data_IF_546747135471
#
_entry.id   IF_546747135471
#
_cell.length_a   1.000
_cell.length_b   1.000
_cell.length_c   1.000
_cell.angle_alpha   90.00
_cell.angle_beta   90.00
_cell.angle_gamma   90.00
#
_symmetry.space_group_name_H-M   'P 1'
#
loop_
_entity.id
_entity.type
_entity.pdbx_description
1 polymer ?
#
# COMPACT_ATOMS: atom_id res chain seq x y z
N UNK A 1 62.07 -35.35 -25.38
CA UNK A 1 60.72 -36.10 -25.39
C UNK A 1 60.90 -36.91 -24.25
N UNK A 2 60.35 -36.66 -22.83
CA UNK A 2 60.62 -37.22 -21.90
C UNK A 2 59.58 -38.47 -22.12
N UNK A 3 60.01 -39.77 -22.10
CA UNK A 3 59.06 -40.88 -21.59
C UNK A 3 59.29 -41.11 -20.38
N UNK A 4 57.89 -41.01 -19.91
CA UNK A 4 57.57 -40.88 -18.46
C UNK A 4 57.34 -42.45 -18.72
N UNK A 5 58.17 -43.10 -17.29
CA UNK A 5 57.35 -44.62 -17.31
C UNK A 5 56.50 -45.15 -16.89
N UNK A 6 55.47 -45.97 -17.50
CA UNK A 6 54.36 -45.83 -17.31
C UNK A 6 54.15 -46.76 -15.94
N UNK A 7 54.44 -47.09 -15.01
CA UNK A 7 54.74 -47.89 -13.98
C UNK A 7 55.12 -47.20 -12.75
N UNK A 8 55.80 -46.12 -13.12
CA UNK A 8 55.98 -45.01 -12.17
C UNK A 8 55.49 -44.06 -11.86
N UNK A 9 53.73 -43.57 -13.14
CA UNK A 9 52.70 -42.98 -13.08
C UNK A 9 51.80 -43.98 -12.17
N UNK A 10 51.89 -45.12 -12.43
CA UNK A 10 50.64 -45.89 -12.00
C UNK A 10 50.97 -45.89 -10.44
N UNK A 11 52.39 -45.85 -9.83
CA UNK A 11 52.67 -46.14 -8.48
C UNK A 11 52.43 -44.76 -7.74
N UNK A 12 52.72 -43.83 -8.65
CA UNK A 12 52.48 -42.30 -8.17
C UNK A 12 50.92 -42.10 -8.04
N UNK A 13 49.74 -42.62 -8.89
CA UNK A 13 48.41 -42.41 -8.79
C UNK A 13 47.88 -43.75 -8.23
N UNK A 14 48.56 -44.44 -7.63
CA UNK A 14 48.01 -45.64 -7.27
C UNK A 14 46.33 -45.88 -6.19
N UNK A 15 46.42 -44.61 -5.41
CA UNK A 15 45.34 -43.81 -4.55
C UNK A 15 44.46 -43.57 -4.84
N UNK A 16 44.71 -42.92 -6.46
CA UNK A 16 43.67 -42.04 -6.80
C UNK A 16 42.98 -42.74 -8.17
N UNK A 17 43.62 -44.08 -8.50
CA UNK A 17 42.80 -45.02 -9.35
C UNK A 17 42.38 -45.87 -8.47
N UNK A 18 42.81 -46.12 -7.14
CA UNK A 18 41.51 -47.33 -6.37
C UNK A 18 40.58 -46.42 -6.18
N UNK A 19 40.79 -44.76 -5.48
CA UNK A 19 39.43 -44.26 -5.06
C UNK A 19 38.57 -44.00 -5.97
N UNK A 20 38.79 -43.37 -7.68
CA UNK A 20 37.98 -43.35 -8.24
C UNK A 20 37.62 -44.84 -9.13
N UNK A 21 38.20 -45.89 -8.96
CA UNK A 21 37.47 -47.28 -9.29
C UNK A 21 36.55 -48.05 -7.95
N UNK A 22 36.74 -47.25 -6.92
CA UNK A 22 36.06 -47.49 -5.89
C UNK A 22 34.42 -46.64 -5.81
N UNK A 23 35.00 -45.58 -6.13
CA UNK A 23 33.86 -44.30 -6.73
C UNK A 23 33.11 -45.01 -7.93
N UNK A 24 34.06 -45.71 -8.88
CA UNK A 24 33.10 -46.42 -9.87
C UNK A 24 32.22 -47.43 -9.58
N UNK A 25 33.05 -47.88 -8.51
CA UNK A 25 32.11 -49.70 -8.19
C UNK A 25 31.13 -49.66 -7.68
N UNK A 26 31.00 -48.11 -6.41
CA UNK A 26 29.83 -48.03 -5.63
C UNK A 26 28.20 -47.26 -6.52
N UNK A 27 29.45 -46.14 -7.56
CA UNK A 27 28.08 -46.02 -8.84
C UNK A 27 27.75 -47.26 -9.22
N UNK A 28 28.30 -48.22 -9.88
CA UNK A 28 28.07 -49.36 -10.48
C UNK A 28 27.20 -50.42 -9.78
N UNK A 29 27.31 -50.50 -8.29
CA UNK A 29 26.26 -51.12 -7.39
C UNK A 29 24.75 -50.54 -7.78
N UNK A 30 25.12 -48.82 -7.33
CA UNK A 30 23.97 -48.37 -6.94
C UNK A 30 22.94 -48.32 -8.60
N UNK A 31 23.79 -47.99 -9.68
CA UNK A 31 22.70 -48.43 -11.12
C UNK A 31 22.46 -49.79 -11.06
N UNK A 32 22.95 -50.65 -11.01
CA UNK A 32 22.51 -51.80 -10.93
C UNK A 32 21.35 -52.14 -9.67
N UNK A 33 21.13 -51.76 -8.43
CA UNK A 33 19.92 -51.60 -7.45
C UNK A 33 19.03 -50.65 -8.32
N UNK A 34 19.37 -49.61 -8.81
CA UNK A 34 18.27 -48.97 -9.47
C UNK A 34 17.65 -49.32 -10.84
N UNK A 35 18.05 -50.04 -11.87
CA UNK A 35 18.06 -50.69 -12.61
C UNK A 35 17.25 -51.91 -12.19
N UNK A 36 17.60 -52.93 -11.39
CA UNK A 36 16.58 -54.09 -10.68
C UNK A 36 15.45 -53.67 -10.03
N UNK A 37 15.31 -51.94 -9.60
CA UNK A 37 13.90 -51.79 -8.91
C UNK A 37 13.24 -50.90 -10.54
N UNK A 38 13.78 -50.48 -11.10
CA UNK A 38 12.92 -50.14 -12.54
C UNK A 38 12.37 -51.21 -13.35
N UNK A 39 13.40 -52.58 -13.58
CA UNK A 39 12.75 -53.58 -14.23
C UNK A 39 11.47 -54.06 -13.45
N UNK A 40 11.72 -54.11 -12.05
CA UNK A 40 10.60 -54.64 -11.41
C UNK A 40 9.38 -53.83 -11.11
N UNK A 41 9.06 -52.93 -11.42
CA UNK A 41 8.21 -51.80 -11.67
C UNK A 41 7.64 -51.52 -13.59
N UNK A 42 8.29 -52.89 -14.23
CA UNK A 42 7.52 -53.04 -15.48
C UNK A 42 8.31 -52.16 -16.57
N UNK A 43 9.52 -51.72 -16.30
CA UNK A 43 10.33 -50.45 -16.83
C UNK A 43 10.66 -49.65 -16.60
N UNK A 44 11.78 -48.91 -17.44
CA UNK A 44 11.94 -47.48 -16.82
C UNK A 44 10.99 -46.50 -16.99
N UNK A 45 10.25 -46.27 -18.63
CA UNK A 45 9.12 -45.43 -18.27
C UNK A 45 8.16 -45.48 -17.61
N UNK A 46 8.14 -46.68 -16.89
CA UNK A 46 6.99 -46.48 -15.78
C UNK A 46 6.85 -46.31 -14.38
N UNK A 47 8.23 -46.78 -13.87
CA UNK A 47 9.17 -45.94 -12.75
C UNK A 47 9.08 -44.56 -12.90
N UNK A 48 9.61 -43.87 -14.13
CA UNK A 48 9.91 -42.64 -14.63
C UNK A 48 8.48 -42.00 -14.63
N UNK A 49 7.69 -42.51 -14.68
CA UNK A 49 6.40 -42.10 -14.71
C UNK A 49 5.64 -41.93 -13.50
N UNK A 50 5.69 -42.78 -12.33
CA UNK A 50 5.69 -42.95 -10.68
C UNK A 50 6.36 -41.61 -10.11
N UNK A 51 7.51 -41.94 -10.25
CA UNK A 51 8.66 -40.68 -9.77
C UNK A 51 8.27 -39.51 -10.16
N UNK A 52 7.85 -39.20 -11.32
CA UNK A 52 7.07 -37.79 -11.77
C UNK A 52 5.71 -37.21 -11.13
N UNK A 53 5.29 -38.57 -10.99
CA UNK A 53 3.86 -38.30 -10.23
C UNK A 53 3.81 -38.13 -8.36
N UNK A 54 4.76 -38.62 -8.36
CA UNK A 54 5.26 -38.33 -6.58
C UNK A 54 5.87 -36.96 -6.74
N UNK A 55 6.84 -36.77 -7.46
CA UNK A 55 7.67 -35.49 -7.81
C UNK A 55 6.27 -34.11 -7.81
N UNK A 56 5.37 -34.71 -8.90
CA UNK A 56 4.37 -33.42 -9.19
C UNK A 56 4.00 -33.08 -7.82
N UNK A 57 2.96 -34.35 -6.88
CA UNK A 57 2.74 -33.95 -6.07
C UNK A 57 3.23 -33.26 -5.22
N UNK A 58 4.29 -33.93 -4.64
CA UNK A 58 5.31 -33.49 -3.71
C UNK A 58 5.45 -31.87 -3.84
N UNK A 59 6.24 -31.68 -5.07
CA UNK A 59 6.22 -30.59 -5.56
C UNK A 59 5.03 -29.22 -6.03
N UNK A 60 3.86 -30.00 -5.85
CA UNK A 60 2.79 -28.74 -5.56
C UNK A 60 2.73 -28.53 -4.01
N UNK A 61 3.25 -29.06 -3.13
CA UNK A 61 2.89 -28.70 -2.06
C UNK A 61 3.97 -27.40 -1.37
N UNK A 62 5.36 -28.23 -2.41
CA UNK A 62 6.57 -27.43 -1.93
C UNK A 62 6.75 -26.06 -2.77
N UNK A 63 5.93 -25.82 -3.94
CA UNK A 63 5.82 -25.15 -4.80
C UNK A 63 5.03 -23.76 -4.54
N UNK A 64 4.04 -23.76 -3.53
CA UNK A 64 3.44 -23.48 -2.69
C UNK A 64 4.09 -21.91 -2.20
N UNK A 65 4.83 -22.45 -1.06
CA UNK A 65 5.64 -21.17 -0.58
C UNK A 65 6.85 -20.37 -1.16
N UNK A 66 6.75 -21.41 -2.26
CA UNK A 66 8.03 -20.74 -3.09
C UNK A 66 7.61 -19.60 -3.73
N UNK A 67 6.21 -19.86 -5.24
CA UNK A 67 5.23 -19.19 -5.46
C UNK A 67 5.07 -17.71 -4.66
N UNK A 68 4.37 -18.24 -2.98
CA UNK A 68 4.44 -16.79 -2.33
C UNK A 68 5.53 -15.96 -2.59
N UNK A 69 6.62 -16.62 -2.19
CA UNK A 69 7.48 -15.93 -2.25
C UNK A 69 8.20 -14.96 -3.35
N UNK A 70 7.99 -15.58 -4.27
CA UNK A 70 8.11 -14.94 -5.56
C UNK A 70 7.57 -13.92 -6.01
N UNK A 71 5.70 -14.26 -5.70
CA UNK A 71 5.17 -12.86 -5.78
C UNK A 71 5.16 -11.97 -4.88
N UNK A 72 5.67 -12.12 -3.52
CA UNK A 72 6.06 -11.31 -2.73
C UNK A 72 7.25 -10.16 -3.33
N UNK A 73 7.99 -11.12 -3.96
CA UNK A 73 9.59 -10.68 -4.33
C UNK A 73 9.41 -9.52 -5.13
N UNK A 74 8.10 -9.90 -6.20
CA UNK A 74 7.59 -9.29 -7.64
C UNK A 74 7.36 -8.02 -6.97
N UNK A 75 5.94 -8.13 -6.47
CA UNK A 75 5.28 -7.30 -6.01
C UNK A 75 6.12 -6.10 -4.82
N UNK A 76 7.14 -6.34 -4.10
CA UNK A 76 8.02 -5.51 -3.47
C UNK A 76 8.85 -4.81 -4.62
N UNK A 77 9.58 -5.32 -5.65
CA UNK A 77 9.91 -4.74 -6.90
C UNK A 77 9.31 -3.77 -7.42
N UNK A 78 8.18 -4.36 -7.77
CA UNK A 78 6.81 -3.31 -8.20
C UNK A 78 6.62 -2.22 -7.79
N UNK A 79 6.22 -1.83 -6.24
CA UNK A 79 5.82 -1.23 -5.24
C UNK A 79 7.48 -0.16 -4.89
N UNK A 80 8.14 -0.57 -4.80
CA UNK A 80 9.78 -0.14 -4.52
C UNK A 80 10.01 1.14 -5.88
N UNK A 81 9.65 0.31 -7.02
CA UNK A 81 10.22 0.84 -8.21
C UNK A 81 8.76 2.49 -8.29
N UNK A 82 7.77 1.69 -8.22
CA UNK A 82 6.76 2.88 -8.98
C UNK A 82 6.78 3.66 -7.35
N UNK A 83 6.30 3.27 -6.46
CA UNK A 83 6.39 4.47 -5.41
C UNK A 83 7.72 5.59 -4.78
N UNK A 84 8.78 4.73 -5.17
CA UNK A 84 10.16 5.74 -5.33
C UNK A 84 10.04 6.91 -6.72
N UNK A 85 9.33 6.55 -7.21
CA UNK A 85 9.68 7.59 -8.66
C UNK A 85 8.70 8.83 -8.30
N UNK A 86 9.14 10.20 -8.38
CA UNK A 86 7.75 11.21 -8.00
C UNK A 86 6.66 11.45 -9.18
N UNK A 87 7.36 11.22 -10.34
CA UNK A 87 6.62 10.79 -11.57
C UNK A 87 5.33 10.24 -11.20
N UNK A 88 5.45 9.01 -10.57
CA UNK A 88 4.27 8.00 -10.75
C UNK A 88 3.23 8.64 -9.86
N UNK A 89 3.37 9.45 -8.49
CA UNK A 89 2.11 9.81 -8.10
C UNK A 89 2.06 11.27 -8.99
N UNK A 90 2.33 12.06 -9.64
CA UNK A 90 2.17 13.14 -10.43
C UNK A 90 1.22 12.97 -11.24
N UNK A 91 1.38 11.57 -11.98
CA UNK A 91 0.53 11.22 -13.12
C UNK A 91 -0.38 10.61 -13.26
N UNK A 92 -0.67 10.18 -11.09
CA UNK A 92 -1.80 9.57 -10.61
C UNK A 92 -2.56 10.61 -10.57
N UNK A 93 -1.90 11.53 -10.15
CA UNK A 93 -2.98 12.31 -9.80
C UNK A 93 -3.41 13.64 -10.55
N UNK A 94 -2.52 13.74 -11.80
CA UNK A 94 -3.32 14.20 -13.09
C UNK A 94 -4.18 13.41 -13.43
N UNK A 95 -3.96 11.96 -14.03
CA UNK A 95 -4.82 11.49 -14.29
C UNK A 95 -6.46 11.50 -13.57
N UNK A 96 -6.18 11.33 -12.17
CA UNK A 96 -7.29 11.86 -11.62
C UNK A 96 -8.06 12.85 -11.71
N UNK A 97 -7.06 13.92 -11.81
CA UNK A 97 -8.10 15.09 -11.78
C UNK A 97 -8.41 15.60 -12.93
N UNK A 98 -8.12 14.80 -14.17
CA UNK A 98 -8.32 14.89 -15.60
C UNK A 98 -9.70 14.16 -16.04
N UNK A 99 -9.81 12.94 -15.38
CA UNK A 99 -11.08 12.45 -15.03
C UNK A 99 -12.09 12.45 -14.27
N UNK A 100 -11.72 13.78 -13.83
CA UNK A 100 -12.98 14.84 -13.10
C UNK A 100 -13.52 15.67 -13.29
N UNK A 101 -12.57 16.40 -14.18
CA UNK A 101 -12.85 17.23 -15.21
C UNK A 101 -13.67 16.61 -16.57
N UNK A 102 -13.48 15.77 -16.42
CA UNK A 102 -14.55 15.06 -17.83
C UNK A 102 -15.55 14.53 -17.12
N UNK A 103 -16.05 14.49 -15.46
CA UNK A 103 -17.20 14.62 -15.16
C UNK A 103 -17.46 12.82 -14.77
N UNK A 104 -15.83 12.36 -14.48
CA UNK A 104 -16.04 11.07 -14.02
C UNK A 104 -15.72 11.47 -12.42
N UNK A 105 -16.73 10.65 -11.58
CA UNK A 105 -16.91 10.28 -10.44
C UNK A 105 -14.76 9.22 -10.36
N UNK A 106 -14.11 9.33 -10.69
CA UNK A 106 -12.50 9.15 -10.14
C UNK A 106 -12.23 8.63 -8.33
N UNK A 107 -12.47 7.58 -8.46
CA UNK A 107 -11.67 6.81 -6.89
C UNK A 107 -10.35 6.18 -6.59
N UNK A 108 -9.68 5.88 -7.88
CA UNK A 108 -8.60 5.27 -7.45
C UNK A 108 -7.50 5.27 -9.24
N UNK A 109 -6.40 4.87 -9.29
CA UNK A 109 -5.60 4.42 -10.37
C UNK A 109 -4.84 4.00 -10.05
N UNK A 110 -4.44 2.95 -11.19
CA UNK A 110 -3.46 2.00 -11.88
C UNK A 110 -2.64 2.63 -12.14
N UNK A 111 -0.92 2.46 -11.61
CA UNK A 111 -0.05 3.06 -12.91
C UNK A 111 1.32 2.05 -13.08
N UNK A 112 1.88 2.06 -13.97
CA UNK A 112 3.15 1.10 -14.51
C UNK A 112 4.02 2.14 -15.34
N UNK A 113 4.90 1.90 -15.62
CA UNK A 113 5.74 2.24 -16.43
C UNK A 113 5.18 3.04 -18.15
N UNK A 114 4.21 2.68 -18.41
CA UNK A 114 3.85 3.21 -19.80
C UNK A 114 2.52 3.83 -19.78
N UNK A 115 1.32 3.38 -18.80
CA UNK A 115 0.12 4.05 -18.83
C UNK A 115 -0.67 4.50 -17.24
N UNK A 116 -1.14 5.05 -17.34
CA UNK A 116 -2.85 5.25 -16.25
C UNK A 116 -3.76 4.64 -16.19
N UNK A 117 -4.19 4.45 -15.68
CA UNK A 117 -5.89 3.67 -15.55
C UNK A 117 -6.23 4.27 -14.67
N UNK A 118 -7.45 5.31 -14.98
CA UNK A 118 -8.42 5.63 -13.36
C UNK A 118 -9.76 4.86 -13.50
N UNK A 119 -10.08 4.38 -12.40
CA UNK A 119 -11.39 3.97 -12.10
C UNK A 119 -12.25 4.45 -11.55
N UNK A 120 -13.56 4.59 -12.52
CA UNK A 120 -14.37 6.05 -12.04
C UNK A 120 -15.51 5.29 -11.27
N UNK A 121 -16.36 5.80 -10.69
CA UNK A 121 -17.31 4.83 -10.46
C UNK A 121 -18.82 5.37 -10.75
N UNK A 122 -19.61 4.73 -11.13
CA UNK A 122 -20.66 5.50 -11.70
C UNK A 122 -21.72 3.69 -12.12
N UNK A 123 -22.85 3.73 -12.57
CA UNK A 123 -23.69 2.65 -13.63
C UNK A 123 -22.89 2.75 -14.87
N UNK A 124 -22.22 1.47 -14.91
CA UNK A 124 -21.15 1.09 -16.25
C UNK A 124 -21.63 1.03 -17.72
N UNK A 125 -23.15 1.73 -17.62
CA UNK A 125 -24.15 1.92 -18.99
C UNK A 125 -24.29 3.13 -19.49
N UNK A 126 -23.56 4.08 -18.27
CA UNK A 126 -24.05 5.69 -18.88
C UNK A 126 -22.69 6.54 -19.03
N UNK A 127 -21.76 6.01 -17.83
CA UNK A 127 -20.26 6.38 -18.22
C UNK A 127 -19.54 6.94 -19.77
N UNK A 128 -20.13 7.27 -20.51
CA UNK A 128 -19.83 7.76 -21.71
C UNK A 128 -18.40 8.23 -21.42
N UNK A 129 -17.53 7.67 -21.92
CA UNK A 129 -16.14 9.02 -22.17
C UNK A 129 -16.62 10.07 -22.57
N UNK A 130 -16.18 11.13 -22.25
CA UNK A 130 -16.59 12.45 -23.01
C UNK A 130 -16.15 12.64 -24.55
N UNK A 131 -16.89 13.57 -24.79
CA UNK A 131 -16.86 13.42 -26.17
C UNK A 131 -15.62 13.82 -27.03
N UNK A 132 -14.83 14.75 -26.03
CA UNK A 132 -13.71 15.34 -26.58
C UNK A 132 -12.44 13.74 -26.02
N UNK A 133 -12.43 12.51 -26.49
CA UNK A 133 -11.87 11.36 -26.39
C UNK A 133 -10.31 11.32 -26.78
N UNK A 134 -9.75 12.31 -26.98
CA UNK A 134 -8.90 12.44 -27.72
C UNK A 134 -7.23 12.01 -26.18
N UNK A 135 -7.65 11.69 -25.56
CA UNK A 135 -6.37 11.37 -24.08
C UNK A 135 -6.61 9.83 -23.61
N UNK A 136 -7.95 9.60 -23.77
CA UNK A 136 -8.72 8.49 -22.93
C UNK A 136 -8.84 7.32 -24.26
N UNK A 137 -7.71 5.99 -23.94
CA UNK A 137 -7.60 4.82 -24.88
C UNK A 137 -8.97 4.29 -24.56
N UNK A 138 -9.97 4.34 -25.29
CA UNK A 138 -11.18 3.45 -25.47
C UNK A 138 -9.79 1.94 -25.29
N UNK A 139 -10.63 1.20 -24.35
CA UNK A 139 -9.70 -0.21 -23.57
C UNK A 139 -10.69 -1.09 -24.37
N UNK A 140 -10.63 -2.19 -23.69
CA UNK A 140 -11.16 -4.03 -24.53
C UNK A 140 -11.67 -3.93 -22.43
N UNK A 141 -11.36 -3.11 -21.57
CA UNK A 141 -11.57 -2.94 -20.32
C UNK A 141 -12.79 -2.85 -19.84
N UNK A 142 -13.12 -2.91 -18.65
CA UNK A 142 -14.35 -2.69 -18.24
C UNK A 142 -15.08 -1.00 -18.21
N UNK A 143 -16.05 -1.16 -18.40
CA UNK A 143 -16.60 0.42 -19.16
C UNK A 143 -16.43 1.32 -17.52
N UNK A 144 -15.33 1.31 -16.38
CA UNK A 144 -15.10 1.69 -15.31
C UNK A 144 -13.41 1.95 -15.61
N UNK A 145 -13.13 1.51 -16.28
CA UNK A 145 -11.96 1.78 -16.74
C UNK A 145 -11.73 3.03 -17.69
N UNK A 146 -10.46 4.21 -16.93
CA UNK A 146 -10.30 5.18 -18.21
C UNK A 146 -8.59 5.08 -18.19
N UNK A 147 -8.15 4.67 -19.58
CA UNK A 147 -7.34 4.15 -19.70
C UNK A 147 -6.06 5.69 -20.23
N UNK A 148 -4.89 5.81 -19.82
CA UNK A 148 -3.94 7.07 -20.78
C UNK A 148 -2.58 6.52 -20.20
N UNK A 149 -2.17 6.13 -22.08
CA UNK A 149 -0.77 6.61 -22.08
C UNK A 149 -0.10 7.64 -21.44
N UNK A 150 1.08 7.32 -20.45
CA UNK A 150 2.10 8.22 -19.58
C UNK A 150 2.46 9.85 -20.16
N UNK A 151 2.48 9.24 -21.22
CA UNK A 151 3.52 10.17 -22.27
C UNK A 151 2.44 11.43 -22.85
N UNK A 152 0.79 10.86 -23.02
CA UNK A 152 -0.03 11.32 -23.56
C UNK A 152 -1.07 11.95 -22.54
N UNK A 153 -0.66 12.02 -21.04
CA UNK A 153 -1.17 12.44 -20.13
C UNK A 153 -2.08 13.74 -20.31
N UNK A 154 -3.05 14.22 -20.11
CA UNK A 154 -3.82 15.26 -20.61
C UNK A 154 -2.90 16.75 -19.56
N UNK A 155 -2.71 17.94 -19.86
CA UNK A 155 -2.45 18.88 -19.25
C UNK A 155 -3.97 19.46 -18.21
N UNK A 156 -3.55 19.15 -17.05
CA UNK A 156 -4.56 19.96 -16.50
C UNK A 156 -4.23 21.10 -15.69
N UNK A 157 -5.47 21.88 -15.62
CA UNK A 157 -5.66 23.16 -15.60
C UNK A 157 -5.80 23.22 -13.70
N UNK A 158 -5.55 23.49 -13.11
CA UNK A 158 -5.73 23.29 -10.90
C UNK A 158 -7.18 24.09 -10.68
N UNK A 159 -8.30 23.20 -11.12
CA UNK A 159 -9.69 24.29 -10.94
C UNK A 159 -9.82 24.35 -9.08
N UNK A 160 -10.01 25.28 -8.78
CA UNK A 160 -9.87 26.03 -7.21
C UNK A 160 -10.93 25.63 -7.24
N UNK A 161 -12.07 25.28 -6.92
CA UNK A 161 -13.09 24.49 -6.89
C UNK A 161 -13.32 23.25 -6.57
N UNK A 162 -12.24 22.65 -7.28
CA UNK A 162 -12.53 21.35 -7.20
C UNK A 162 -11.42 20.75 -6.12
N UNK A 163 -11.57 19.22 -5.56
CA UNK A 163 -11.01 18.66 -4.69
C UNK A 163 -9.83 17.66 -4.92
N UNK A 164 -8.88 18.44 -4.42
CA UNK A 164 -7.68 17.89 -5.11
C UNK A 164 -7.54 16.60 -4.51
N UNK A 165 -7.00 15.27 -5.74
CA UNK A 165 -7.18 14.50 -4.93
C UNK A 165 -5.66 13.92 -3.90
N UNK A 166 -5.95 13.08 -3.06
CA UNK A 166 -5.43 12.59 -1.80
C UNK A 166 -4.64 11.38 -1.79
N UNK A 167 -3.97 10.84 -2.92
CA UNK A 167 -3.48 9.63 -3.63
C UNK A 167 -2.51 8.71 -2.46
N UNK A 168 -2.95 7.61 -1.96
CA UNK A 168 -2.41 6.76 -1.49
C UNK A 168 -2.35 5.01 -1.77
N UNK A 169 -1.27 4.78 -1.85
CA UNK A 169 -0.42 3.32 -2.47
C UNK A 169 -1.27 2.27 -1.39
N UNK A 170 -2.33 1.58 -1.75
CA UNK A 170 -2.90 0.93 -1.31
C UNK A 170 -2.69 -1.01 -1.94
N UNK A 171 -1.57 -1.08 -2.49
CA UNK A 171 -1.08 -2.40 -3.58
C UNK A 171 -0.71 -2.92 -4.35
N UNK A 172 -0.60 -3.45 -5.31
CA UNK A 172 -0.32 -3.84 -6.65
C UNK A 172 -1.34 -4.05 -7.56
N UNK A 173 -1.94 -4.12 -8.60
CA UNK A 173 -2.79 -4.91 -9.62
C UNK A 173 -2.21 -5.28 -10.58
N UNK A 174 -1.78 -6.70 -11.00
CA UNK A 174 -1.00 -7.47 -11.98
C UNK A 174 0.38 -6.39 -12.51
N UNK A 175 0.90 -5.85 -11.50
CA UNK A 175 2.05 -5.09 -11.59
C UNK A 175 2.16 -3.74 -11.97
N UNK A 176 0.62 -3.43 -11.96
CA UNK A 176 0.81 -1.98 -11.55
C UNK A 176 0.24 -1.08 -9.92
N UNK A 177 1.03 -0.43 -9.60
CA UNK A 177 0.71 0.71 -8.63
C UNK A 177 -0.52 0.64 -8.63
N UNK A 178 -1.21 0.67 -7.06
CA UNK A 178 -2.63 1.09 -7.18
C UNK A 178 -2.96 1.83 -6.28
N UNK A 179 -3.22 3.09 -6.28
CA UNK A 179 -3.52 4.51 -5.66
C UNK A 179 -5.36 4.09 -5.73
N UNK A 180 -5.49 4.71 -4.18
CA UNK A 180 -6.44 4.77 -3.86
C UNK A 180 -6.70 6.36 -3.75
N UNK A 181 -7.64 7.28 -3.93
CA UNK A 181 -7.87 8.68 -3.32
C UNK A 181 -8.80 8.44 -2.32
N UNK A 182 -8.12 9.57 -1.56
CA UNK A 182 -8.66 9.65 -0.20
C UNK A 182 -9.60 10.88 0.09
N UNK A 183 -9.63 11.69 -0.76
CA UNK A 183 -9.76 12.82 -0.64
C UNK A 183 -11.59 13.22 -1.13
N UNK A 184 -11.71 11.98 -2.04
CA UNK A 184 -13.12 11.62 -2.62
C UNK A 184 -13.80 10.41 -1.92
N UNK A 185 -15.37 10.52 -1.26
CA UNK A 185 -15.98 9.54 -0.56
C UNK A 185 -16.00 10.42 0.72
N UNK A 186 -16.40 9.15 1.58
CA UNK A 186 -16.57 9.19 2.98
C UNK A 186 -15.76 9.47 3.90
N UNK A 187 -15.89 10.39 4.42
CA UNK A 187 -14.77 11.25 5.70
C UNK A 187 -14.13 10.46 6.16
N UNK A 188 -14.66 9.22 6.90
CA UNK A 188 -14.18 7.99 7.41
C UNK A 188 -13.77 6.86 6.59
N UNK A 189 -12.34 6.12 6.82
CA UNK A 189 -11.89 5.27 6.43
C UNK A 189 -11.61 4.50 7.29
N UNK A 190 -12.00 2.94 6.98
CA UNK A 190 -11.90 1.71 8.39
C UNK A 190 -10.80 0.90 7.38
N UNK A 191 -9.86 0.44 8.47
CA UNK A 191 -8.66 -0.72 7.71
C UNK A 191 -9.21 -1.77 8.92
N UNK A 192 -10.09 -2.82 7.74
CA UNK A 192 -10.69 -4.07 8.65
C UNK A 192 -10.18 -5.76 8.49
N UNK A 193 -10.43 -6.52 9.06
CA UNK A 193 -10.20 -7.99 8.56
C UNK A 193 -8.98 -8.86 9.17
N UNK A 194 -8.18 -9.30 8.56
CA UNK A 194 -7.08 -10.07 9.09
C UNK A 194 -6.19 -8.68 9.93
N UNK A 195 -6.17 -9.23 11.16
CA UNK A 195 -5.52 -8.59 12.13
C UNK A 195 -4.37 -7.84 11.65
N UNK A 196 -3.07 -8.68 11.36
CA UNK A 196 -1.90 -8.68 11.08
C UNK A 196 -1.68 -7.74 9.57
N UNK A 197 -2.30 -8.03 8.63
CA UNK A 197 -2.73 -7.49 7.76
C UNK A 197 -3.36 -5.89 7.80
N UNK A 198 -4.26 -6.01 8.20
CA UNK A 198 -5.13 -4.42 8.74
C UNK A 198 -4.30 -3.60 9.20
N UNK A 199 -3.44 -4.07 10.81
CA UNK A 199 -2.50 -3.35 11.36
C UNK A 199 -0.96 -2.66 10.13
N UNK A 200 -0.73 -3.73 9.00
CA UNK A 200 0.35 -3.35 8.62
C UNK A 200 -0.17 -1.97 7.04
N UNK A 201 -1.54 -2.57 7.24
CA UNK A 201 -2.21 -1.36 5.88
C UNK A 201 -2.02 -0.18 6.10
N UNK A 202 -3.12 -0.30 7.74
CA UNK A 202 -3.28 1.14 8.59
C UNK A 202 -2.05 1.88 8.58
N UNK A 203 -1.33 1.44 9.36
CA UNK A 203 0.26 2.06 9.73
C UNK A 203 0.78 2.35 8.02
N UNK A 204 0.94 1.79 7.14
CA UNK A 204 1.22 2.35 5.87
C UNK A 204 0.55 3.34 5.37
N UNK A 205 -0.70 2.90 4.98
CA UNK A 205 -1.59 4.55 4.31
C UNK A 205 -1.07 5.52 5.67
N UNK A 206 -1.05 5.27 6.85
CA UNK A 206 -0.31 6.50 7.76
C UNK A 206 0.05 7.10 7.62
N UNK A 207 1.75 6.46 7.56
CA UNK A 207 3.19 7.01 7.02
C UNK A 207 3.13 7.90 5.70
N UNK A 208 2.12 7.10 4.62
CA UNK A 208 1.86 7.80 3.15
C UNK A 208 1.64 9.41 3.58
N UNK A 209 0.29 8.68 4.42
CA UNK A 209 -0.60 10.42 4.80
C UNK A 209 0.48 11.49 5.47
N UNK A 210 0.88 11.16 6.49
CA UNK A 210 2.40 11.80 7.25
C UNK A 210 3.09 12.28 6.52
N UNK A 211 3.49 11.97 5.67
CA UNK A 211 5.17 12.47 4.49
C UNK A 211 4.17 13.39 3.22
N UNK A 212 3.11 13.00 3.14
CA UNK A 212 2.21 13.44 1.81
C UNK A 212 1.52 14.80 1.86
N UNK A 213 1.17 15.05 3.27
CA UNK A 213 0.59 16.04 3.71
C UNK A 213 1.41 17.20 4.01
N UNK A 214 1.01 18.69 4.38
CA UNK A 214 1.90 19.60 4.79
C UNK A 214 1.80 19.48 6.27
N UNK A 215 2.97 19.71 7.03
CA UNK A 215 2.75 19.45 8.57
C UNK A 215 1.80 20.15 9.55
N UNK A 216 1.88 19.72 10.12
CA UNK A 216 0.21 19.52 11.45
C UNK A 216 -1.06 19.54 10.66
N UNK A 217 -0.83 18.42 9.43
CA UNK A 217 -2.30 18.37 9.03
C UNK A 217 -2.77 16.57 9.43
N UNK A 218 -1.81 16.07 9.68
CA UNK A 218 -1.88 14.71 10.40
C UNK A 218 -2.08 14.52 11.89
N UNK A 219 -2.88 14.11 12.39
CA UNK A 219 -2.63 14.12 14.02
C UNK A 219 -2.99 12.46 14.05
N UNK A 220 -1.70 12.10 15.55
CA UNK A 220 -1.77 10.50 15.32
C UNK A 220 -2.53 10.44 16.78
N UNK A 221 -3.54 9.51 16.75
CA UNK A 221 -3.68 9.37 18.33
C UNK A 221 -3.00 7.98 18.35
N UNK A 222 -3.26 7.78 19.94
CA UNK A 222 -2.77 6.64 20.99
C UNK A 222 -3.03 4.97 19.80
N UNK A 223 -2.37 4.07 20.83
CA UNK A 223 -2.78 2.88 19.53
C UNK A 223 -2.54 2.94 18.44
N UNK A 224 -2.13 3.83 17.63
CA UNK A 224 -1.70 2.89 15.83
C UNK A 224 -0.58 3.01 16.03
N UNK A 225 0.29 3.21 16.58
CA UNK A 225 1.46 1.97 16.42
C UNK A 225 2.32 2.07 18.06
N UNK A 226 2.98 0.79 17.66
CA UNK A 226 3.37 0.19 19.10
C UNK A 226 4.66 0.77 19.87
N UNK A 227 5.68 1.32 19.00
CA UNK A 227 6.59 2.37 19.68
C UNK A 227 6.29 3.65 19.80
N UNK A 228 5.00 4.18 19.65
CA UNK A 228 4.42 5.71 19.43
C UNK A 228 3.47 6.11 20.32
N UNK A 229 3.52 6.12 21.87
CA UNK A 229 2.42 6.64 22.48
C UNK A 229 1.36 7.25 22.01
N UNK A 230 1.17 8.22 21.36
CA UNK A 230 0.39 8.69 20.63
C UNK A 230 -0.09 9.46 21.41
N UNK A 231 -1.05 10.95 21.02
CA UNK A 231 -2.04 11.51 21.47
C UNK A 231 -3.40 10.79 22.31
N UNK A 232 -3.96 10.81 23.52
CA UNK A 232 -5.82 10.28 23.89
C UNK A 232 -6.60 10.26 22.62
N UNK A 233 -7.18 10.00 22.29
CA UNK A 233 -8.17 9.60 21.06
C UNK A 233 -9.21 10.61 21.36
N UNK A 234 -9.88 11.12 22.27
CA UNK A 234 -10.13 12.35 22.47
C UNK A 234 -9.52 13.65 21.93
N UNK A 235 -8.21 13.89 22.64
CA UNK A 235 -7.52 15.22 22.48
C UNK A 235 -6.85 14.80 20.89
N UNK A 236 -6.46 13.68 20.12
CA UNK A 236 -6.58 14.20 19.24
C UNK A 236 -7.18 14.69 18.41
N UNK A 237 -8.53 14.09 18.39
CA UNK A 237 -9.81 14.51 17.65
C UNK A 237 -9.96 15.79 18.02
N UNK A 238 -9.83 16.38 19.07
CA UNK A 238 -10.02 17.79 18.97
C UNK A 238 -8.88 18.48 18.71
N UNK A 239 -7.35 18.17 18.74
CA UNK A 239 -6.75 18.72 17.65
C UNK A 239 -6.27 19.12 16.51
N UNK A 240 -7.26 17.66 15.57
CA UNK A 240 -7.16 17.49 14.66
C UNK A 240 -8.26 18.51 13.92
N UNK A 241 -9.78 18.54 14.83
CA UNK A 241 -11.07 19.53 14.68
C UNK A 241 -10.50 20.98 14.14
N UNK A 242 -9.66 21.51 15.11
CA UNK A 242 -8.81 22.53 15.22
C UNK A 242 -7.65 23.21 14.46
N UNK A 243 -7.38 22.31 14.05
CA UNK A 243 -6.72 22.30 12.46
C UNK A 243 -7.38 22.72 11.55
N UNK A 244 -7.18 23.92 10.73
CA UNK A 244 -7.73 24.54 9.40
C UNK A 244 -7.16 23.55 8.11
N UNK A 245 -7.68 23.77 7.37
CA UNK A 245 -7.54 22.92 6.21
C UNK A 245 -6.30 24.12 5.21
N UNK A 246 -5.47 23.59 4.72
CA UNK A 246 -4.06 23.70 3.91
C UNK A 246 -4.42 23.22 3.13
N UNK A 247 -4.01 24.72 1.73
CA UNK A 247 -3.91 24.30 0.54
C UNK A 247 -4.84 23.48 -0.01
N UNK A 248 -6.51 23.52 0.16
CA UNK A 248 -7.09 22.97 -0.12
C UNK A 248 -7.29 21.09 0.23
N UNK A 249 -6.44 21.14 1.24
CA UNK A 249 -6.07 19.11 1.68
C UNK A 249 -7.06 19.74 3.56
N UNK A 250 -7.78 18.40 3.35
CA UNK A 250 -8.35 18.52 4.83
C UNK A 250 -7.72 18.07 5.89
N UNK A 251 -7.33 18.09 7.12
CA UNK A 251 -6.82 17.40 8.48
C UNK A 251 -7.26 16.05 8.54
N UNK A 252 -6.49 15.34 8.53
CA UNK A 252 -6.70 13.99 8.70
C UNK A 252 -6.23 13.49 10.11
N UNK A 253 -7.42 13.01 11.04
CA UNK A 253 -7.49 12.02 12.15
C UNK A 253 -7.00 10.39 11.90
N UNK A 254 -5.65 10.01 12.29
CA UNK A 254 -5.47 8.50 12.62
C UNK A 254 -5.68 8.34 13.60
N UNK A 255 -6.51 7.34 13.84
CA UNK A 255 -6.80 6.37 15.31
C UNK A 255 -7.13 5.50 15.20
N UNK A 256 -6.90 4.13 16.41
CA UNK A 256 -7.35 2.97 16.03
C UNK A 256 -8.25 2.39 16.87
N UNK A 257 -9.15 3.98 17.52
CA UNK A 257 -10.52 3.69 18.06
C UNK A 257 -11.20 4.52 18.08
N UNK A 258 -12.87 4.86 17.73
CA UNK A 258 -13.58 5.67 17.35
C UNK A 258 -13.67 6.73 18.73
N UNK A 259 -13.68 8.20 18.40
CA UNK A 259 -13.82 8.88 19.20
C UNK A 259 -15.28 8.47 19.66
N UNK A 260 -15.22 9.15 21.24
CA UNK A 260 -16.45 8.82 21.94
C UNK A 260 -16.98 10.04 22.50
N UNK A 261 -18.27 10.53 22.18
CA UNK A 261 -19.04 10.26 21.22
C UNK A 261 -19.13 10.05 19.92
N UNK A 262 -18.87 9.47 19.11
CA UNK A 262 -18.92 9.77 17.29
C UNK A 262 -19.37 11.08 17.28
N UNK A 263 -18.71 11.78 16.85
CA UNK A 263 -18.83 12.94 16.27
C UNK A 263 -20.44 13.18 14.90
N UNK A 264 -20.91 14.12 14.86
CA UNK A 264 -21.91 13.81 13.60
C UNK A 264 -22.01 14.18 12.27
N UNK A 265 -20.52 14.54 12.34
CA UNK A 265 -19.73 15.17 11.37
C UNK A 265 -19.29 14.15 10.20
N UNK A 266 -18.70 12.86 11.13
CA UNK A 266 -18.22 11.43 10.98
C UNK A 266 -19.46 10.36 10.20
N UNK A 267 -20.58 10.68 11.04
CA UNK A 267 -21.82 9.96 11.16
C UNK A 267 -22.94 10.22 9.56
N UNK A 268 -22.82 11.63 9.10
CA UNK A 268 -23.56 12.45 8.04
C UNK A 268 -22.96 12.39 7.50
N UNK A 269 -23.70 12.16 5.66
CA UNK A 269 -23.13 12.41 4.39
C UNK A 269 -22.56 14.34 4.61
N UNK A 270 -21.46 14.53 4.05
CA UNK A 270 -20.65 15.11 3.79
C UNK A 270 -21.58 16.34 2.96
N UNK A 271 -22.33 17.31 3.58
CA UNK A 271 -22.91 18.30 2.52
C UNK A 271 -22.10 19.02 1.77
N UNK A 272 -20.52 18.94 2.15
CA UNK A 272 -19.64 19.69 1.66
C UNK A 272 -18.21 19.65 1.64
N UNK A 273 -16.83 19.83 1.46
CA UNK A 273 -16.00 19.71 1.30
C UNK A 273 -15.22 18.65 2.89
N UNK A 274 -14.97 17.63 3.07
CA UNK A 274 -15.29 17.51 4.73
C UNK A 274 -14.21 18.28 5.66
N UNK A 275 -14.60 18.68 6.31
CA UNK A 275 -13.60 19.52 7.25
C UNK A 275 -12.40 18.46 8.15
N UNK A 276 -12.68 17.35 8.19
CA UNK A 276 -11.72 16.31 8.63
C UNK A 276 -12.00 14.95 7.95
N UNK A 277 -11.24 14.18 7.95
CA UNK A 277 -10.95 12.57 7.32
C UNK A 277 -10.24 12.14 8.64
N UNK A 278 -10.90 10.38 8.42
CA UNK A 278 -10.80 9.86 9.32
C UNK A 278 -10.19 8.71 9.34
N UNK A 279 -8.83 8.22 9.48
CA UNK A 279 -8.47 6.55 9.21
C UNK A 279 -8.14 5.96 10.54
N UNK A 280 -9.47 4.85 10.44
CA UNK A 280 -9.75 3.97 11.55
C UNK A 280 -8.99 2.68 11.61
N UNK A 281 -8.34 1.87 12.20
CA UNK A 281 -8.49 1.02 12.71
C UNK A 281 -9.43 -0.22 13.16
N UNK A 282 -9.72 -1.07 12.13
CA UNK A 282 -11.13 -1.50 12.66
C UNK A 282 -12.25 -0.89 12.74
N UNK A 283 -13.44 -1.36 12.97
CA UNK A 283 -14.75 -1.40 12.98
C UNK A 283 -15.13 0.33 12.98
N UNK A 284 -15.58 0.80 12.07
CA UNK A 284 -16.43 2.07 12.06
C UNK A 284 -17.89 2.39 12.20
N UNK A 285 -18.59 3.39 12.53
CA UNK A 285 -19.97 3.72 12.47
C UNK A 285 -20.02 4.82 11.18
N UNK A 286 -21.44 4.65 10.49
CA UNK A 286 -21.71 5.87 9.82
C UNK A 286 -21.20 5.87 8.69
N UNK A 287 -21.07 7.10 7.87
CA UNK A 287 -20.62 7.18 6.55
C UNK A 287 -19.03 7.03 6.21
N UNK A 288 -18.44 5.63 5.78
CA UNK A 288 -17.39 4.88 5.83
C UNK A 288 -17.17 4.42 4.50
N UNK A 289 -15.63 4.24 3.89
CA UNK A 289 -15.31 3.32 3.16
C UNK A 289 -14.86 2.47 4.01
N UNK A 290 -14.71 0.96 3.58
CA UNK A 290 -13.68 -0.45 3.81
C UNK A 290 -12.92 -0.44 3.51
N UNK A 291 -11.76 -0.55 4.03
CA UNK A 291 -10.41 -1.34 3.18
C UNK A 291 -10.49 -2.90 4.01
N UNK A 292 -10.95 -3.94 3.09
CA UNK A 292 -11.00 -5.26 4.02
C UNK A 292 -9.75 -5.77 3.47
N UNK A 293 -8.88 -6.63 4.55
CA UNK A 293 -7.84 -7.25 4.29
C UNK A 293 -7.95 -8.61 4.75
N UNK A 294 -7.37 -9.36 3.90
CA UNK A 294 -7.07 -10.88 4.20
C UNK A 294 -5.99 -11.18 4.52
N UNK A 295 -6.41 -12.78 5.06
CA UNK A 295 -5.06 -13.59 5.66
C UNK A 295 -3.73 -13.75 4.38
N UNK A 296 -3.84 -13.65 3.29
CA UNK A 296 -3.27 -13.87 2.41
C UNK A 296 -2.88 -12.17 1.73
N UNK A 297 -2.81 -10.97 2.62
CA UNK A 297 -2.64 -9.44 2.22
C UNK A 297 -3.65 -9.16 1.04
N UNK A 298 -4.62 -9.77 0.09
CA UNK A 298 -5.56 -8.83 -0.56
C UNK A 298 -5.98 -8.05 -0.39
N UNK A 299 -6.35 -7.11 -0.33
CA UNK A 299 -6.62 -5.39 -0.01
C UNK A 299 -7.77 -5.42 -1.11
N UNK A 300 -9.57 -5.17 -0.10
CA UNK A 300 -10.53 -5.47 -1.20
C UNK A 300 -10.91 -3.63 -0.85
N UNK A 301 -11.42 -3.09 -1.57
CA UNK A 301 -12.00 -1.60 -1.23
C UNK A 301 -13.73 -1.76 -1.54
N UNK A 302 -14.22 -1.92 -0.16
CA UNK A 302 -15.71 -1.76 -0.45
C UNK A 302 -16.37 -1.30 -1.02
N UNK A 303 -17.60 -1.79 -1.66
CA UNK A 303 -18.43 -1.08 -3.12
C UNK A 303 -17.62 -1.11 -4.25
N UNK A 304 -16.39 -1.09 -4.79
CA UNK A 304 -15.91 -1.26 -5.72
C UNK A 304 -15.25 -2.74 -6.15
N UNK A 305 -15.10 -2.44 -7.70
CA UNK A 305 -14.24 -3.92 -7.98
C UNK A 305 -12.69 -3.50 -7.59
N UNK A 306 -12.09 -2.88 -7.15
CA UNK A 306 -10.60 -2.85 -7.15
C UNK A 306 -10.22 -3.83 -5.59
N UNK A 307 -9.25 -4.77 -6.35
CA UNK A 307 -9.20 -6.14 -5.62
C UNK A 307 -7.31 -5.38 -5.62
N UNK A 308 -6.65 -5.11 -4.56
CA UNK A 308 -5.22 -5.44 -4.44
C UNK A 308 -4.27 -6.45 -3.52
N UNK A 309 -2.98 -6.66 -4.33
CA UNK A 309 -2.08 -7.11 -3.65
C UNK A 309 -0.93 -6.55 -3.03
N UNK A 310 -1.68 -6.39 -1.33
CA UNK A 310 -0.76 -5.46 -0.45
C UNK A 310 -0.04 -5.78 0.72
N UNK A 311 0.51 -7.19 0.56
CA UNK A 311 1.29 -7.91 1.36
C UNK A 311 2.84 -7.20 1.43
N UNK A 312 3.66 -6.40 0.60
CA UNK A 312 4.81 -5.87 0.65
C UNK A 312 4.07 -4.31 0.49
N UNK A 313 3.26 -3.62 0.43
CA UNK A 313 2.67 -2.41 0.77
C UNK A 313 3.86 -1.45 1.62
N UNK A 314 3.35 -2.35 3.18
CA UNK A 314 4.38 -1.77 4.69
C UNK A 314 6.21 -1.98 4.06
N UNK A 315 6.21 -2.39 3.86
CA UNK A 315 7.81 -2.96 3.60
C UNK A 315 8.26 -2.30 2.37
N UNK A 316 7.67 -1.47 1.40
CA UNK A 316 7.77 -1.23 0.25
C UNK A 316 7.95 0.37 0.87
N UNK A 317 6.58 1.02 1.25
CA UNK A 317 6.72 2.29 1.53
C UNK A 317 7.79 2.74 2.78
N UNK A 318 8.61 1.66 4.00
CA UNK A 318 9.73 1.46 4.66
C UNK A 318 10.67 2.11 3.60
N UNK A 319 10.90 1.84 2.76
CA UNK A 319 11.96 1.61 1.62
C UNK A 319 12.20 2.61 0.92
N UNK A 320 10.96 3.51 0.75
CA UNK A 320 10.81 4.57 0.25
C UNK A 320 9.89 5.91 0.82
N UNK A 321 9.85 5.77 2.33
CA UNK A 321 9.38 6.94 2.84
C UNK A 321 9.78 8.22 2.66
N UNK A 322 11.09 7.92 2.34
CA UNK A 322 11.72 9.57 2.39
C UNK A 322 11.96 10.36 1.36
N UNK A 323 11.23 9.43 -0.23
CA UNK A 323 11.43 10.06 -1.79
C UNK A 323 9.99 10.03 -2.06
N UNK A 324 8.97 9.76 -1.24
CA UNK A 324 7.54 10.04 -1.41
C UNK A 324 6.96 11.62 -1.45
N UNK A 325 6.99 11.84 -2.95
CA UNK A 325 6.49 13.02 -2.81
C UNK A 325 5.57 13.78 -2.26
N UNK A 326 5.22 15.38 -2.07
CA UNK A 326 4.00 16.09 -1.16
C UNK A 326 3.10 16.27 -2.28
N UNK A 327 1.84 16.22 -1.94
CA UNK A 327 0.46 16.46 -2.19
C UNK A 327 1.28 18.23 -2.25
N UNK A 328 1.19 18.08 -3.51
CA UNK A 328 1.66 19.81 -4.64
C UNK A 328 -0.04 20.64 -4.65
N UNK A 329 -0.22 21.57 -3.68
CA UNK A 329 -0.76 22.42 -4.57
C UNK A 329 -0.74 22.75 -5.78
N UNK A 330 -1.81 23.17 -6.96
CA UNK A 330 -1.28 24.09 -7.71
C UNK A 330 0.05 24.97 -7.17
N UNK A 331 0.48 25.53 -8.54
CA UNK A 331 1.78 26.75 -8.39
C UNK A 331 0.58 27.64 -8.82
N UNK A 332 0.56 28.73 -7.74
CA UNK A 332 -0.57 30.01 -8.34
C UNK A 332 0.16 30.49 -9.61
N UNK A 333 -1.11 30.82 -10.14
CA UNK A 333 -1.14 31.30 -11.25
C UNK A 333 0.31 32.46 -11.36
N UNK A 334 0.73 32.26 -12.57
CA UNK A 334 1.63 33.15 -12.49
C UNK A 334 1.21 34.70 -12.09
N UNK A 335 0.81 35.15 -11.30
CA UNK A 335 0.01 36.64 -11.71
C UNK A 335 1.61 37.53 -12.48
N UNK A 336 0.48 38.03 -13.37
CA UNK A 336 1.32 39.24 -14.33
C UNK A 336 2.36 39.85 -13.62
N UNK A 337 3.42 39.44 -14.25
CA UNK A 337 4.99 40.40 -13.52
C UNK A 337 4.98 41.54 -13.66
N UNK A 338 3.67 41.71 -14.62
CA UNK A 338 3.38 43.41 -14.25
C UNK A 338 3.13 44.00 -13.61
N UNK A 339 1.99 43.46 -12.82
CA UNK A 339 2.11 44.17 -11.28
C UNK A 339 2.59 44.20 -9.94
N UNK A 340 3.84 43.25 -9.94
CA UNK A 340 4.42 43.18 -9.16
C UNK A 340 5.65 44.58 -9.97
N UNK A 341 5.28 44.46 -10.91
CA UNK A 341 6.50 46.03 -11.33
C UNK A 341 5.95 47.56 -11.01
N UNK A 342 4.66 47.46 -10.57
CA UNK A 342 4.14 48.35 -10.78
C UNK A 342 4.09 48.59 -9.03
N UNK A 343 3.94 47.72 -8.28
CA UNK A 343 4.19 48.15 -6.74
C UNK A 343 5.38 48.46 -6.19
N UNK A 344 6.29 47.96 -7.29
CA UNK A 344 7.88 48.36 -6.73
C UNK A 344 8.22 49.97 -7.59
N UNK A 345 7.28 50.04 -8.68
CA UNK A 345 7.78 51.46 -9.45
C UNK A 345 7.13 52.36 -8.32
N UNK A 346 6.13 52.49 -8.01
CA UNK A 346 5.22 53.62 -7.12
C UNK A 346 6.29 54.00 -5.54
N UNK A 347 6.56 53.04 -5.16
CA UNK A 347 7.67 53.35 -4.17
C UNK A 347 9.03 53.98 -4.44
N UNK A 348 9.46 53.94 -5.19
CA UNK A 348 11.03 54.60 -5.72
C UNK A 348 10.40 56.13 -6.16
N UNK A 349 9.41 56.59 -6.66
CA UNK A 349 9.05 58.04 -7.08
C UNK A 349 8.91 58.60 -5.81
N UNK A 350 8.62 58.21 -4.30
CA UNK A 350 8.18 59.09 -3.03
C UNK A 350 9.50 59.44 -2.24
N UNK A 351 10.85 59.05 -2.58
CA UNK A 351 11.58 58.95 -1.91
C UNK A 351 13.07 59.72 -2.40
N UNK A 352 12.22 60.27 -3.31
CA UNK A 352 13.50 61.71 -4.21
C UNK A 352 13.65 62.91 -3.95
N UNK A 353 12.33 63.00 -2.94
CA UNK A 353 12.48 64.91 -2.49
C UNK A 353 12.34 64.65 -1.09
N UNK A 354 12.63 63.81 -0.28
CA UNK A 354 13.03 63.98 1.02
C UNK A 354 14.61 64.11 2.02
N UNK A 355 15.45 63.89 0.92
CA UNK A 355 17.02 63.52 1.08
C UNK A 355 17.38 64.83 1.04
N UNK A 356 17.16 65.89 1.21
CA UNK A 356 18.03 67.49 1.25
C UNK A 356 17.97 68.39 2.82
N UNK A 357 17.29 67.36 3.49
CA UNK A 357 17.48 68.34 4.61
C UNK A 357 17.41 67.28 6.35
N UNK A 358 18.40 66.98 6.01
CA UNK A 358 19.26 66.70 7.90
C UNK A 358 20.67 65.69 7.93
N UNK A 359 21.76 66.54 7.66
CA UNK A 359 22.51 65.85 7.60
C UNK A 359 22.80 66.88 9.46
N UNK A 360 23.15 66.63 10.14
CA UNK A 360 23.56 67.14 11.46
C UNK A 360 23.53 66.26 13.55
N UNK A 361 24.66 65.78 13.45
CA UNK A 361 24.83 65.46 14.67
C UNK A 361 24.61 63.30 14.95
N UNK A 362 25.75 63.36 15.14
CA UNK A 362 26.54 61.99 16.23
C UNK A 362 25.39 61.55 17.40
N UNK A 363 25.57 60.66 17.67
CA UNK A 363 26.50 59.70 18.79
C UNK A 363 25.94 58.21 18.72
N UNK A 364 27.11 57.15 19.50
CA UNK A 364 26.69 56.41 20.00
C UNK A 364 25.67 55.04 19.98
N UNK A 365 26.09 53.71 19.31
CA UNK A 365 26.33 52.71 20.30
C UNK A 365 26.97 51.41 19.74
N UNK A 366 28.09 51.18 20.42
CA UNK A 366 28.48 49.91 20.62
C UNK A 366 27.43 48.52 21.05
N UNK A 367 27.02 47.49 20.51
CA UNK A 367 28.62 46.73 20.41
C UNK A 367 27.71 45.47 20.13
N UNK A 368 28.13 44.05 20.13
CA UNK A 368 28.15 42.75 20.61
C UNK A 368 27.23 41.77 19.64
N UNK A 369 27.87 41.13 18.53
CA UNK A 369 28.49 39.67 18.67
C UNK A 369 27.15 38.77 19.10
N UNK A 370 27.73 37.50 18.04
CA UNK A 370 26.90 36.45 17.85
C UNK A 370 26.66 35.67 19.20
N UNK A 371 25.97 34.76 19.48
CA UNK A 371 26.20 33.68 20.68
C UNK A 371 25.32 32.35 19.99
N UNK A 372 26.31 31.36 19.15
CA UNK A 372 25.74 30.33 18.58
C UNK A 372 25.59 29.59 20.11
N UNK A 373 23.93 28.67 20.30
CA UNK A 373 24.13 27.63 21.02
C UNK A 373 23.23 26.81 20.22
N UNK A 374 24.35 25.64 19.68
CA UNK A 374 24.16 24.34 19.09
C UNK A 374 23.26 23.59 19.75
N UNK A 375 22.14 22.94 19.14
CA UNK A 375 20.86 22.12 19.94
C UNK A 375 21.31 20.87 18.84
N UNK A 376 21.65 20.11 20.40
CA UNK A 376 22.29 18.71 20.30
C UNK A 376 21.15 17.84 19.76
N UNK A 377 21.38 17.39 18.29
CA UNK A 377 20.51 16.01 17.51
C UNK A 377 20.56 14.38 18.75
N UNK A 378 19.63 14.26 19.09
CA UNK A 378 19.26 12.92 19.43
C UNK A 378 19.63 11.78 18.34
N UNK A 379 20.25 11.00 18.76
CA UNK A 379 21.38 9.84 17.75
C UNK A 379 20.19 8.73 17.74
N UNK A 380 19.86 7.79 16.69
CA UNK A 380 18.45 6.98 16.53
C UNK A 380 19.22 5.41 17.59
N UNK A 381 18.48 4.73 17.87
CA UNK A 381 19.47 3.80 18.92
C UNK A 381 19.23 2.60 17.39
N UNK A 382 20.42 2.04 17.84
CA UNK A 382 21.10 0.47 17.33
C UNK A 382 20.10 -0.36 17.49
N UNK A 383 20.01 -1.04 16.10
CA UNK A 383 19.28 -2.22 15.60
C UNK A 383 19.39 -3.39 16.38
N UNK A 384 18.93 -4.23 17.95
CA UNK A 384 19.11 -5.07 18.38
C UNK A 384 18.78 -6.13 17.28
N UNK A 385 19.84 -7.11 17.16
CA UNK A 385 19.83 -8.59 16.21
C UNK A 385 19.33 -9.32 17.45
N UNK A 386 17.98 -9.71 16.48
CA UNK A 386 17.19 -10.72 17.12
C UNK A 386 17.81 -11.86 16.97
N UNK A 387 18.27 -12.72 18.09
CA UNK A 387 19.00 -14.21 18.65
C UNK A 387 18.20 -14.99 17.83
N UNK A 388 18.15 -16.07 16.56
CA UNK A 388 17.26 -16.75 16.26
C UNK A 388 17.51 -18.15 18.02
N UNK A 389 15.95 -17.83 18.55
CA UNK A 389 16.00 -19.10 19.97
C UNK A 389 15.46 -20.30 19.02
N UNK A 390 15.95 -21.67 18.78
CA UNK A 390 15.83 -22.84 18.49
C UNK A 390 14.89 -23.40 19.86
N UNK A 391 14.01 -23.55 19.44
CA UNK A 391 12.86 -24.34 21.06
C UNK A 391 11.93 -25.10 19.93
N UNK A 392 13.10 -26.37 19.89
CA UNK A 392 12.71 -27.72 19.98
C UNK A 392 11.91 -28.15 21.62
N UNK A 393 10.70 -28.31 21.42
CA UNK A 393 10.00 -28.51 22.33
C UNK A 393 8.96 -29.78 21.93
N UNK A 394 9.69 -30.77 22.11
CA UNK A 394 9.03 -32.44 21.75
C UNK A 394 7.69 -32.43 22.37
N UNK A 395 6.44 -32.92 22.39
CA UNK A 395 5.74 -34.01 22.82
C UNK A 395 4.92 -33.49 23.85
N UNK A 396 4.01 -33.11 23.59
CA UNK A 396 2.26 -34.14 24.57
C UNK A 396 0.89 -34.36 23.51
N UNK A 397 0.63 -34.90 23.35
CA UNK A 397 -0.73 -35.39 22.90
C UNK A 397 -1.81 -35.95 23.73
N UNK A 398 -2.53 -34.92 23.94
CA UNK A 398 -3.56 -35.49 25.07
C UNK A 398 -4.46 -35.87 24.75
N UNK A 399 -5.15 -37.13 24.63
CA UNK A 399 -6.23 -38.34 24.57
C UNK A 399 -7.61 -37.23 24.73
N UNK A 400 -8.81 -37.26 24.21
CA UNK A 400 -9.89 -36.74 24.63
C UNK A 400 -10.65 -37.98 25.27
N UNK A 401 -11.08 -37.90 26.49
CA UNK A 401 -11.63 -38.96 27.00
C UNK A 401 -12.93 -38.67 26.42
N UNK A 402 -14.04 -39.60 27.01
CA UNK A 402 -15.33 -39.84 26.09
C UNK A 402 -16.19 -39.49 27.24
N UNK A 403 -16.80 -38.07 27.05
CA UNK A 403 -18.03 -37.76 27.62
C UNK A 403 -19.19 -38.04 27.69
N UNK A 404 -19.56 -38.45 28.40
CA UNK A 404 -20.97 -39.03 29.19
C UNK A 404 -22.47 -38.20 28.60
N UNK A 405 -23.45 -38.94 28.05
CA UNK A 405 -24.46 -38.35 27.83
C UNK A 405 -25.12 -37.82 29.37
N UNK A 406 -26.74 -36.93 29.30
CA UNK A 406 -27.50 -37.02 30.36
C UNK A 406 -28.89 -36.90 29.13
N UNK A 407 -29.82 -37.72 29.12
CA UNK A 407 -30.74 -37.81 28.69
C UNK A 407 -31.90 -36.58 28.89
N UNK A 408 -32.54 -36.36 27.76
CA UNK A 408 -34.31 -36.14 28.19
C UNK A 408 -34.57 -34.73 27.49
N UNK A 409 -35.58 -34.79 26.41
CA UNK A 409 -36.19 -33.54 25.95
C UNK A 409 -36.52 -33.61 24.79
N UNK A 410 -37.77 -34.19 24.66
CA UNK A 410 -38.54 -34.00 23.56
C UNK A 410 -38.93 -32.99 23.08
N UNK A 411 -39.36 -32.45 21.69
CA UNK A 411 -40.76 -32.10 21.36
C UNK A 411 -41.55 -32.53 20.80
N UNK A 412 -42.76 -32.40 20.33
CA UNK A 412 -44.04 -33.17 19.52
C UNK A 412 -43.79 -32.24 18.10
N UNK A 413 -44.31 -33.02 17.43
CA UNK A 413 -44.31 -32.25 15.53
C UNK A 413 -46.36 -32.56 16.52
N UNK A 414 -47.14 -31.43 15.47
CA UNK A 414 -47.48 -31.94 14.74
C UNK A 414 -48.11 -30.78 13.48
N UNK A 415 -48.15 -31.40 12.27
CA UNK A 415 -48.05 -31.00 11.37
C UNK A 415 -49.31 -31.00 10.60
N UNK A 416 -50.24 -30.26 10.60
CA UNK A 416 -51.62 -30.10 9.62
C UNK A 416 -52.32 -28.56 9.97
N UNK A 417 -52.59 -27.71 8.79
CA UNK A 417 -52.88 -27.19 7.40
C UNK A 417 -53.53 -25.96 7.57
N UNK A 418 -54.02 -26.32 6.28
CA UNK A 418 -54.58 -24.88 5.55
C UNK A 418 -53.89 -23.60 5.30
N UNK A 419 -54.05 -23.61 4.14
CA UNK A 419 -54.46 -22.51 3.09
C UNK A 419 -56.06 -21.84 3.78
N UNK A 420 -55.47 -20.00 3.50
CA UNK A 420 -56.58 -19.35 3.14
C UNK A 420 -55.60 -18.18 2.31
N UNK A 421 -55.91 -18.03 0.68
CA UNK A 421 -56.09 -17.22 -0.17
C UNK A 421 -57.17 -16.29 0.17
N UNK A 422 -56.43 -14.85 0.39
CA UNK A 422 -57.01 -13.57 0.57
C UNK A 422 -56.53 -12.71 -0.58
N UNK A 423 -57.55 -12.92 -1.88
CA UNK A 423 -57.78 -12.41 -3.21
C UNK A 423 -58.64 -11.15 -2.48
N UNK A 424 -58.38 -9.23 -2.34
CA UNK A 424 -59.08 -9.02 -2.45
C UNK A 424 -59.08 -7.38 -3.60
N UNK A 425 -60.38 -7.17 -3.90
CA UNK A 425 -60.16 -6.25 -4.91
C UNK A 425 -60.65 -4.35 -4.77
N UNK A 426 -59.49 -3.81 -5.39
CA UNK A 426 -60.52 -3.08 -6.10
C UNK A 426 -59.87 -1.82 -6.84
#
# INVERSE_FOLDING_TARGET
MRTTDPFEFIDRHRDTIFRVLGLVAVLLVIFLVIRYLAMRQGGWGKAWRRLRREFAITGHAFAAPLRAWLRHRRSLRTLVRGLRAPATWRDAERAVAAAREAGGRAYAALVDGEAVTVLVAGESRNVSLPDDQRWWLAGDDADDHWSVARADLPPVVPDPDQVHPVLVAVGEVGGRCAFLDLAVGPPMITVEGDRRSAVALHQAVAAQLDVRLPEGLVVVAEGVHRGFAGTPVRAAHRAAREQRPKLGLAPVLVTAELPDPVPAELSEPPEAFPALRLLLLGEGRGHLRTLLTDRHGQIAVAGTPLLTTGNALSRAVAKVLSAIPPVLPPAPPAGDAAETTRTFAELDEDEADEAEAASGSSADADAWTGSATASATPRPPLAELEDESDDTGEHRLTEPEPETAPRGGAPASPRAGRETTRTLPH
#
